data_IF_389393883800
#
_entry.id   IF_389393883800
#
_cell.length_a   1.000
_cell.length_b   1.000
_cell.length_c   1.000
_cell.angle_alpha   90.00
_cell.angle_beta   90.00
_cell.angle_gamma   90.00
#
_symmetry.space_group_name_H-M   'P 1'
#
loop_
_entity.id
_entity.type
_entity.pdbx_description
1 polymer ?
#
# COMPACT_ATOMS: atom_id res chain seq x y z
N UNK A 1 12.91 25.72 41.81
CA UNK A 1 12.97 24.37 41.63
C UNK A 1 11.87 23.65 41.00
N UNK A 2 10.84 23.67 41.56
CA UNK A 2 9.54 22.96 40.53
C UNK A 2 9.02 23.96 39.02
N UNK A 3 8.92 24.83 39.07
CA UNK A 3 8.43 25.34 38.22
C UNK A 3 9.20 24.77 36.54
N UNK A 4 10.73 24.94 36.62
CA UNK A 4 12.18 24.65 36.20
C UNK A 4 11.89 23.43 35.63
N UNK A 5 11.44 22.45 36.45
CA UNK A 5 11.22 20.85 36.60
C UNK A 5 10.36 20.62 35.30
N UNK A 6 8.63 21.10 35.77
CA UNK A 6 7.62 21.54 34.87
C UNK A 6 8.05 21.38 33.34
N UNK A 7 8.59 23.03 33.30
CA UNK A 7 8.81 23.45 31.76
C UNK A 7 9.64 22.34 30.79
N UNK A 8 10.88 22.02 31.65
CA UNK A 8 11.89 20.77 30.98
C UNK A 8 11.31 19.34 30.74
N UNK A 9 10.21 18.92 31.53
CA UNK A 9 8.86 17.80 30.85
C UNK A 9 8.03 18.16 30.13
N UNK A 10 7.83 19.43 29.94
CA UNK A 10 6.97 20.05 28.91
C UNK A 10 7.78 19.95 27.84
N UNK A 11 8.50 21.19 27.75
CA UNK A 11 9.51 20.74 26.28
C UNK A 11 9.89 19.45 25.95
N UNK A 12 10.57 18.34 27.06
CA UNK A 12 10.85 16.63 26.16
C UNK A 12 9.21 16.56 26.36
N UNK A 13 8.47 16.32 26.34
CA UNK A 13 6.81 15.54 26.33
C UNK A 13 6.51 16.16 25.09
N UNK A 14 6.67 17.76 24.72
CA UNK A 14 6.20 18.32 23.32
C UNK A 14 7.58 17.58 21.96
N UNK A 15 8.45 17.85 22.07
CA UNK A 15 9.83 17.60 21.36
C UNK A 15 9.41 15.89 20.87
N UNK A 16 8.89 14.67 21.82
CA UNK A 16 8.40 13.78 21.87
C UNK A 16 7.20 13.36 20.89
N UNK A 17 6.15 14.76 21.20
CA UNK A 17 4.50 14.63 20.26
C UNK A 17 5.24 15.14 18.88
N UNK A 18 6.30 15.69 18.70
CA UNK A 18 6.25 16.49 17.28
C UNK A 18 7.47 15.49 16.74
N UNK A 19 8.08 14.67 17.11
CA UNK A 19 8.80 13.23 16.30
C UNK A 19 8.16 12.36 16.55
N UNK A 20 7.08 12.17 17.09
CA UNK A 20 6.18 10.95 16.62
C UNK A 20 5.37 11.15 16.03
N UNK A 21 4.74 12.62 15.71
CA UNK A 21 3.54 12.49 14.91
C UNK A 21 4.19 13.02 13.23
N UNK A 22 5.71 13.07 13.41
CA UNK A 22 6.57 13.12 11.87
C UNK A 22 6.98 11.81 11.77
N UNK A 23 7.18 11.18 12.57
CA UNK A 23 7.54 10.13 12.31
C UNK A 23 6.72 8.73 11.67
N UNK A 24 5.51 8.99 12.18
CA UNK A 24 4.13 7.90 12.40
C UNK A 24 4.10 7.68 10.73
N UNK A 25 3.88 6.55 10.31
CA UNK A 25 2.77 6.68 8.87
C UNK A 25 1.53 6.81 9.47
N UNK A 26 1.10 7.56 8.05
CA UNK A 26 -0.05 8.24 8.31
C UNK A 26 -1.25 7.30 7.01
N UNK A 27 -2.31 6.86 7.15
CA UNK A 27 -3.12 6.08 6.53
C UNK A 27 -4.79 6.44 6.88
N UNK A 28 -5.45 6.56 5.18
CA UNK A 28 -6.29 6.92 4.82
C UNK A 28 -7.44 6.56 4.10
N UNK A 29 -8.71 5.87 4.56
CA UNK A 29 -9.44 4.95 3.37
C UNK A 29 -9.95 5.94 2.17
N UNK A 30 -9.37 5.25 1.00
CA UNK A 30 -9.18 5.54 0.02
C UNK A 30 -10.74 4.23 -0.93
N UNK A 31 -11.29 3.74 -0.13
CA UNK A 31 -12.65 3.25 -0.27
C UNK A 31 -13.71 3.92 -2.02
N UNK A 32 -14.06 5.16 -1.05
CA UNK A 32 -14.89 5.56 -2.04
C UNK A 32 -14.34 6.74 -3.35
N UNK A 33 -12.64 6.34 -3.92
CA UNK A 33 -12.27 7.18 -4.53
C UNK A 33 -12.34 6.32 -5.78
N UNK A 34 -11.80 7.00 -6.77
CA UNK A 34 -11.51 6.07 -8.03
C UNK A 34 -9.92 5.82 -7.99
N UNK A 35 -9.55 4.46 -8.89
CA UNK A 35 -10.48 3.39 -9.65
C UNK A 35 -11.08 2.67 -8.25
N UNK A 36 -10.54 2.80 -6.81
CA UNK A 36 -10.89 1.98 -5.82
C UNK A 36 -12.24 1.87 -5.97
N UNK A 37 -12.92 2.71 -5.97
CA UNK A 37 -14.64 2.44 -5.64
C UNK A 37 -15.02 1.80 -6.47
N UNK A 38 -14.89 1.11 -7.88
CA UNK A 38 -15.03 0.21 -8.41
C UNK A 38 -14.87 -1.33 -8.41
N UNK A 39 -13.84 -1.60 -7.38
CA UNK A 39 -13.32 -2.74 -7.30
C UNK A 39 -13.30 -3.23 -5.58
N UNK A 40 -13.29 -2.39 -4.77
CA UNK A 40 -13.76 -2.37 -3.29
C UNK A 40 -14.97 -3.15 -2.83
N UNK A 41 -15.43 -4.55 -2.20
CA UNK A 41 -16.02 -5.32 -2.16
C UNK A 41 -16.34 -6.12 -3.19
N UNK A 42 -15.81 -6.19 -4.20
CA UNK A 42 -16.08 -6.84 -5.46
C UNK A 42 -15.31 -8.31 -5.49
N UNK A 43 -15.68 -9.24 -6.04
CA UNK A 43 -15.04 -10.20 -6.58
C UNK A 43 -14.28 -10.41 -8.07
N UNK A 44 -13.43 -10.74 -8.08
CA UNK A 44 -13.09 -10.49 -9.43
C UNK A 44 -11.88 -12.21 -9.99
N UNK A 45 -11.71 -11.97 -10.62
CA UNK A 45 -10.75 -13.24 -11.12
C UNK A 45 -9.37 -12.20 -11.95
N UNK A 46 -8.03 -13.22 -11.42
CA UNK A 46 -6.95 -12.78 -11.81
C UNK A 46 -6.86 -13.25 -12.91
N UNK A 47 -6.66 -12.39 -14.17
CA UNK A 47 -6.15 -12.65 -15.55
C UNK A 47 -4.72 -13.41 -15.82
N UNK A 48 -3.65 -13.22 -14.67
CA UNK A 48 -2.16 -13.46 -15.20
C UNK A 48 -1.97 -14.66 -14.11
N UNK A 49 -0.61 -14.81 -13.57
CA UNK A 49 -0.10 -15.50 -12.95
C UNK A 49 0.26 -14.66 -12.09
N UNK A 50 -0.05 -14.61 -10.30
CA UNK A 50 0.55 -13.91 -9.26
C UNK A 50 1.22 -14.38 -8.83
N UNK A 51 2.21 -13.80 -7.71
CA UNK A 51 3.09 -14.41 -6.08
C UNK A 51 2.78 -13.65 -5.42
N UNK A 52 2.70 -14.80 -4.32
CA UNK A 52 2.17 -14.15 -3.07
C UNK A 52 4.06 -14.33 -1.97
N UNK A 53 4.02 -13.29 -1.95
CA UNK A 53 5.17 -12.95 -0.92
C UNK A 53 4.89 -12.71 0.85
N UNK A 54 5.65 -12.72 1.53
CA UNK A 54 5.76 -12.15 3.10
C UNK A 54 7.54 -11.31 3.06
N UNK A 55 7.62 -10.30 3.33
CA UNK A 55 8.98 -9.42 3.53
C UNK A 55 9.41 -10.16 5.12
N UNK A 56 10.32 -10.43 5.34
CA UNK A 56 10.70 -10.24 6.53
C UNK A 56 10.77 -9.78 7.28
N UNK A 57 11.24 -8.11 7.13
CA UNK A 57 11.04 -7.17 8.06
C UNK A 57 9.71 -6.28 7.43
N UNK A 58 8.52 -6.37 8.17
CA UNK A 58 7.58 -5.64 7.98
C UNK A 58 7.32 -4.32 7.19
N UNK A 59 7.31 -4.29 6.14
CA UNK A 59 6.91 -3.14 5.43
C UNK A 59 5.53 -2.89 5.14
N UNK A 60 4.84 -3.74 4.78
CA UNK A 60 3.25 -3.51 5.01
C UNK A 60 3.31 -3.30 6.47
N UNK A 61 2.87 -1.67 6.64
CA UNK A 61 1.95 -1.31 8.18
C UNK A 61 0.62 -1.82 8.50
N UNK A 62 -0.29 -2.69 7.57
CA UNK A 62 -1.06 -3.62 7.96
C UNK A 62 -0.78 -4.88 8.91
N UNK A 63 -0.99 -5.12 9.84
CA UNK A 63 -0.99 -6.27 10.80
C UNK A 63 -1.78 -7.47 10.19
N UNK A 64 -3.02 -6.95 9.23
CA UNK A 64 -4.11 -8.42 9.60
C UNK A 64 -3.69 -8.39 8.01
N UNK A 65 -3.09 -7.91 7.07
CA UNK A 65 -2.51 -8.70 5.60
C UNK A 65 -0.93 -8.57 5.67
N UNK A 66 -0.64 -9.96 5.90
CA UNK A 66 0.19 -10.50 6.44
C UNK A 66 1.49 -10.78 4.79
N UNK A 67 0.62 -10.63 3.84
CA UNK A 67 1.13 -11.13 2.79
C UNK A 67 0.75 -9.87 1.51
N UNK A 68 2.17 -9.95 0.30
CA UNK A 68 1.41 -8.94 -0.65
C UNK A 68 1.20 -9.83 -1.78
N UNK A 69 0.85 -9.10 -2.43
CA UNK A 69 0.51 -9.87 -4.00
C UNK A 69 1.28 -8.98 -5.37
N UNK A 70 1.64 -9.80 -5.89
CA UNK A 70 2.68 -9.37 -6.77
C UNK A 70 2.30 -10.26 -7.97
N UNK A 71 2.32 -9.12 -9.59
CA UNK A 71 2.23 -10.07 -10.82
C UNK A 71 3.40 -9.14 -12.02
N UNK A 72 3.58 -9.73 -13.13
CA UNK A 72 4.95 -9.57 -13.38
C UNK A 72 4.43 -7.99 -14.31
N UNK A 73 3.63 -7.65 -14.60
CA UNK A 73 3.71 -6.69 -14.75
C UNK A 73 3.63 -5.38 -14.04
N UNK A 74 3.73 -5.27 -12.84
CA UNK A 74 3.98 -4.77 -11.42
C UNK A 74 5.32 -3.98 -11.58
N UNK A 75 5.13 -2.61 -11.75
CA UNK A 75 6.30 -1.54 -12.17
C UNK A 75 7.86 -2.26 -10.84
N UNK A 76 7.50 -2.81 -9.56
CA UNK A 76 8.29 -3.47 -8.50
C UNK A 76 8.74 -4.44 -9.04
N UNK A 77 7.98 -5.64 -10.12
CA UNK A 77 8.69 -6.88 -10.11
C UNK A 77 10.05 -7.35 -10.37
N UNK A 78 10.55 -6.78 -10.77
CA UNK A 78 12.12 -6.97 -11.28
C UNK A 78 13.03 -6.73 -9.46
N UNK A 79 12.84 -5.66 -9.14
CA UNK A 79 13.17 -5.25 -7.32
C UNK A 79 12.42 -6.76 -7.01
N UNK A 80 11.67 -6.99 -6.58
CA UNK A 80 10.99 -7.85 -6.09
C UNK A 80 11.93 -9.31 -6.26
N UNK A 81 12.27 -9.78 -7.99
CA UNK A 81 13.33 -11.18 -8.01
C UNK A 81 14.93 -10.60 -7.23
N UNK A 82 14.96 -9.32 -7.27
CA UNK A 82 16.54 -8.95 -6.83
C UNK A 82 16.18 -9.13 -5.24
N UNK A 83 14.97 -9.23 -4.46
CA UNK A 83 14.81 -8.83 -2.99
C UNK A 83 14.96 -10.68 -2.78
N UNK A 84 14.30 -11.02 -3.61
CA UNK A 84 14.16 -12.84 -3.37
C UNK A 84 15.78 -13.38 -3.31
N UNK A 85 16.41 -12.81 -4.42
CA UNK A 85 18.15 -13.76 -4.46
C UNK A 85 18.56 -13.55 -3.46
N UNK A 86 18.54 -12.04 -2.66
CA UNK A 86 19.53 -11.99 -1.67
C UNK A 86 18.86 -12.07 -0.47
N UNK A 87 17.52 -13.05 -0.28
CA UNK A 87 16.89 -13.67 0.76
C UNK A 87 16.48 -12.61 1.45
N UNK A 88 15.58 -11.44 0.99
CA UNK A 88 14.99 -10.65 2.30
C UNK A 88 13.43 -10.80 2.23
N UNK A 89 13.09 -11.47 1.52
CA UNK A 89 11.77 -11.71 0.99
C UNK A 89 11.34 -13.08 0.68
N UNK A 90 10.34 -13.54 0.88
CA UNK A 90 9.97 -15.08 1.20
C UNK A 90 8.83 -15.10 -0.26
N UNK A 91 8.62 -15.74 -0.87
CA UNK A 91 7.96 -16.41 -1.69
C UNK A 91 6.79 -17.29 -0.97
N UNK A 92 6.06 -17.73 -0.98
CA UNK A 92 4.91 -18.25 -0.10
C UNK A 92 4.07 -19.11 -1.37
N UNK A 93 3.51 -18.47 -2.39
CA UNK A 93 3.17 -19.46 -2.96
C UNK A 93 2.89 -18.74 -4.44
N UNK A 94 2.61 -19.10 -5.40
CA UNK A 94 1.86 -18.86 -6.99
C UNK A 94 0.50 -19.23 -7.00
N UNK A 95 -0.47 -18.29 -7.19
CA UNK A 95 -1.97 -18.32 -8.23
C UNK A 95 -1.87 -18.34 -9.36
N UNK A 96 -2.11 -19.45 -10.38
CA UNK A 96 -2.92 -18.97 -11.58
C UNK A 96 -3.59 -18.24 -12.00
N UNK A 97 -3.66 -17.81 -13.57
CA UNK A 97 -4.79 -17.42 -13.89
C UNK A 97 -5.93 -17.78 -13.76
N UNK A 98 -7.01 -17.19 -13.70
CA UNK A 98 -8.28 -18.15 -13.00
C UNK A 98 -8.36 -18.04 -11.50
N UNK A 99 -7.49 -17.33 -10.53
CA UNK A 99 -7.84 -17.68 -9.15
C UNK A 99 -8.52 -16.35 -9.14
N UNK A 100 -9.58 -16.29 -8.05
CA UNK A 100 -10.77 -15.36 -7.81
C UNK A 100 -9.62 -14.79 -6.26
N UNK A 101 -9.86 -13.56 -6.36
CA UNK A 101 -9.23 -12.40 -5.09
C UNK A 101 -11.14 -11.97 -5.29
N UNK A 102 -11.31 -11.94 -3.78
CA UNK A 102 -11.93 -10.72 -3.13
C UNK A 102 -11.44 -9.33 -2.54
N UNK A 103 -11.78 -8.18 -2.93
CA UNK A 103 -11.38 -7.05 -2.39
C UNK A 103 -12.05 -6.67 -1.70
N UNK A 104 -11.83 -5.98 0.04
CA UNK A 104 -11.89 -5.45 0.77
C UNK A 104 -11.92 -4.23 1.38
N UNK A 105 -11.09 -3.79 1.45
CA UNK A 105 -10.70 -2.33 1.17
C UNK A 105 -9.45 -1.80 0.76
N UNK A 106 -9.47 -0.56 0.59
CA UNK A 106 -8.06 0.16 -0.07
C UNK A 106 -7.86 1.29 1.18
N UNK A 107 -6.52 1.18 1.01
CA UNK A 107 -6.20 2.60 2.19
C UNK A 107 -4.76 2.97 1.43
N UNK A 108 -4.70 4.58 1.23
CA UNK A 108 -3.76 5.28 1.53
C UNK A 108 -2.71 5.29 1.93
N UNK A 109 -1.73 4.94 2.12
CA UNK A 109 -0.17 5.53 3.16
C UNK A 109 0.43 6.79 2.54
N UNK A 110 1.02 7.09 3.63
CA UNK A 110 2.26 8.23 3.51
C UNK A 110 3.66 7.30 4.46
N UNK A 111 4.52 7.56 4.23
CA UNK A 111 5.89 7.31 5.72
C UNK A 111 6.09 8.25 5.65
N UNK A 112 6.25 8.26 6.96
CA UNK A 112 6.24 9.56 7.97
C UNK A 112 7.73 10.01 7.96
N UNK A 113 8.63 9.54 7.41
CA UNK A 113 9.80 9.69 7.33
C UNK A 113 10.60 10.04 5.84
N UNK A 114 10.07 9.05 5.04
CA UNK A 114 10.21 9.90 3.19
C UNK A 114 9.47 10.56 2.99
N UNK A 115 7.87 10.78 3.08
CA UNK A 115 6.40 11.66 2.88
C UNK A 115 5.96 10.84 1.53
N UNK A 116 7.36 9.67 1.34
CA UNK A 116 6.17 9.26 0.03
C UNK A 116 4.79 8.33 0.32
N UNK A 117 3.96 8.53 -0.49
CA UNK A 117 2.58 7.99 -0.62
C UNK A 117 2.72 6.61 -1.29
N UNK A 118 1.56 5.77 -1.13
CA UNK A 118 1.71 4.69 -2.13
C UNK A 118 -0.06 4.00 -1.31
N UNK A 119 -0.80 4.03 -2.64
CA UNK A 119 -2.22 3.27 -2.19
C UNK A 119 -2.20 1.83 -2.20
N UNK A 120 -2.79 0.95 -1.49
CA UNK A 120 -2.74 -0.55 -1.83
C UNK A 120 -4.06 -0.94 -1.56
N UNK A 121 -4.88 -1.92 -2.39
CA UNK A 121 -5.88 -2.43 -2.29
C UNK A 121 -5.21 -4.07 -1.57
N UNK A 122 -6.42 -4.24 -0.73
CA UNK A 122 -6.73 -5.86 0.13
C UNK A 122 -7.31 -6.05 -0.06
N UNK A 123 -7.69 -7.52 0.33
CA UNK A 123 -8.42 -8.89 -0.18
C UNK A 123 -7.55 -10.10 0.01
N UNK A 124 -8.66 -11.07 -0.33
CA UNK A 124 -8.70 -12.71 0.35
C UNK A 124 -8.48 -13.34 -0.59
N UNK A 125 -7.50 -14.16 -0.71
CA UNK A 125 -7.73 -15.67 -2.21
C UNK A 125 -7.76 -16.58 -0.80
N UNK A 126 -8.60 -17.42 -1.53
CA UNK A 126 -8.69 -18.92 -1.28
C UNK A 126 -8.66 -19.55 -2.20
N UNK A 127 -7.16 -20.12 -1.86
CA UNK A 127 -6.86 -21.63 -2.26
C UNK A 127 -6.34 -22.37 -1.22
N UNK A 128 -6.48 -23.87 -2.49
CA UNK A 128 -6.61 -25.66 -1.55
C UNK A 128 -6.90 -25.23 0.06
N UNK A 129 -8.20 -24.74 -0.10
CA UNK A 129 -9.08 -24.63 1.49
C UNK A 129 -8.37 -23.62 2.98
N UNK A 130 -7.31 -22.74 2.15
CA UNK A 130 -6.28 -22.02 2.73
C UNK A 130 -6.95 -20.49 2.35
N UNK A 131 -7.64 -19.83 3.43
CA UNK A 131 -7.55 -17.92 3.08
C UNK A 131 -6.14 -17.51 2.88
N UNK A 132 -5.66 -16.35 2.23
CA UNK A 132 -4.64 -15.77 2.21
C UNK A 132 -5.18 -13.75 1.79
N UNK A 133 -4.98 -13.78 3.10
CA UNK A 133 -5.42 -12.47 3.09
C UNK A 133 -3.98 -11.24 2.83
N UNK A 134 -4.11 -10.47 1.60
CA UNK A 134 -3.08 -9.62 0.92
C UNK A 134 -3.32 -8.57 0.48
N UNK A 135 -2.54 -7.75 0.08
CA UNK A 135 -2.30 -6.30 -0.29
C UNK A 135 -1.67 -6.29 -1.79
N UNK A 136 -1.89 -5.34 -2.51
CA UNK A 136 -1.78 -5.20 -3.94
C UNK A 136 -1.18 -3.72 -4.37
N UNK A 137 -0.01 -3.12 -3.94
CA UNK A 137 0.34 -1.56 -4.30
C UNK A 137 -0.27 -1.44 -5.54
N UNK A 138 -1.20 -0.30 -5.77
CA UNK A 138 -1.80 -0.17 -6.72
C UNK A 138 -1.60 1.41 -7.32
N UNK A 139 -0.56 2.07 -8.37
CA UNK A 139 -0.74 3.15 -8.98
C UNK A 139 0.19 4.19 -8.36
N UNK A 140 0.93 5.03 -8.70
CA UNK A 140 1.84 5.56 -8.59
C UNK A 140 2.05 7.75 -8.67
N UNK A 141 2.52 8.14 -8.20
CA UNK A 141 1.79 9.47 -7.98
C UNK A 141 2.97 10.28 -9.44
N UNK A 142 2.73 10.91 -10.24
CA UNK A 142 3.52 12.16 -11.00
C UNK A 142 4.10 12.97 -10.42
N UNK A 143 5.19 12.87 -10.35
CA UNK A 143 5.84 13.65 -9.55
C UNK A 143 5.75 15.48 -10.05
N UNK A 144 6.08 15.59 -11.65
CA UNK A 144 5.55 16.84 -12.29
C UNK A 144 4.10 17.19 -12.28
N UNK A 145 3.00 16.64 -12.58
CA UNK A 145 1.83 17.36 -12.19
C UNK A 145 1.71 17.22 -10.46
N UNK A 146 2.13 16.79 -9.65
CA UNK A 146 2.15 17.27 -8.32
C UNK A 146 2.92 18.18 -7.91
N UNK A 147 4.12 18.62 -8.52
CA UNK A 147 4.63 19.40 -8.38
C UNK A 147 4.09 21.01 -8.44
N UNK A 148 3.49 20.87 -10.49
CA UNK A 148 2.34 21.91 -10.50
C UNK A 148 0.97 21.91 -9.52
N UNK A 149 0.83 21.09 -8.46
CA UNK A 149 -0.49 21.17 -7.63
C UNK A 149 -1.41 20.50 -8.68
N UNK A 150 -1.47 19.90 -9.57
CA UNK A 150 -2.50 19.51 -10.24
C UNK A 150 -2.95 18.32 -9.05
N UNK A 151 -4.19 18.12 -9.62
CA UNK A 151 -5.25 17.50 -8.28
C UNK A 151 -5.25 15.93 -8.51
N UNK A 152 -5.32 15.69 -9.77
CA UNK A 152 -5.58 14.95 -10.90
C UNK A 152 -3.81 13.96 -10.80
N UNK A 153 -3.17 13.70 -10.31
CA UNK A 153 -1.53 13.66 -10.38
C UNK A 153 -1.34 11.70 -10.29
N UNK A 154 -2.61 10.92 -9.53
CA UNK A 154 -2.46 9.51 -9.08
C UNK A 154 -2.57 8.58 -10.97
N UNK A 155 -1.19 7.87 -11.61
CA UNK A 155 -1.44 6.80 -12.25
C UNK A 155 -1.31 5.61 -11.78
N UNK A 156 -2.34 4.16 -12.10
CA UNK A 156 -2.56 3.47 -11.62
C UNK A 156 -1.95 2.13 -13.28
N UNK A 157 -0.82 1.67 -13.12
CA UNK A 157 -0.57 0.32 -13.50
C UNK A 157 -1.33 -0.74 -13.98
N UNK A 158 -1.59 -1.75 -15.32
CA UNK A 158 -2.15 -2.68 -15.44
C UNK A 158 -2.18 -3.38 -14.16
N UNK A 159 -3.34 -3.22 -13.76
CA UNK A 159 -3.24 -4.95 -12.46
C UNK A 159 -3.93 -6.34 -13.17
N UNK A 160 -3.45 -7.45 -12.08
CA UNK A 160 -3.87 -8.62 -12.44
C UNK A 160 -5.54 -8.92 -13.08
N UNK A 161 -6.08 -8.01 -12.47
CA UNK A 161 -7.66 -7.97 -12.59
C UNK A 161 -8.43 -7.12 -13.96
N UNK A 162 -6.99 -6.36 -14.47
CA UNK A 162 -7.85 -5.52 -15.65
C UNK A 162 -7.36 -6.10 -16.73
N UNK A 163 -7.99 -6.11 -17.61
CA UNK A 163 -8.30 -6.23 -19.07
C UNK A 163 -7.27 -5.39 -19.58
N UNK A 164 -7.47 -4.72 -19.34
CA UNK A 164 -6.59 -3.04 -20.32
C UNK A 164 -5.63 -2.22 -19.26
N UNK A 165 -5.22 -1.23 -19.63
CA UNK A 165 -3.93 -0.44 -18.64
C UNK A 165 -5.60 0.75 -18.90
N UNK A 166 -5.41 1.03 -17.49
CA UNK A 166 -6.07 2.67 -17.21
C UNK A 166 -4.92 3.42 -17.62
N UNK A 167 -5.36 4.55 -18.38
CA UNK A 167 -4.69 5.84 -18.21
C UNK A 167 -4.69 6.78 -18.23
N UNK A 168 -5.77 6.61 -17.35
CA UNK A 168 -6.45 8.19 -16.90
C UNK A 168 -5.60 8.42 -15.14
N UNK A 169 -5.83 10.06 -15.06
CA UNK A 169 -5.21 10.14 -14.26
C UNK A 169 -6.22 10.54 -12.50
N UNK A 170 -6.07 10.51 -11.52
CA UNK A 170 -6.79 10.41 -10.62
C UNK A 170 -6.25 11.05 -9.37
N UNK A 171 -7.24 11.71 -8.48
CA UNK A 171 -7.04 12.24 -7.14
C UNK A 171 -7.29 11.24 -5.94
N UNK A 172 -6.24 11.32 -5.06
CA UNK A 172 -6.31 10.78 -3.98
C UNK A 172 -6.21 11.70 -2.74
N UNK A 173 -6.49 11.51 -1.84
CA UNK A 173 -6.61 12.36 -0.28
C UNK A 173 -5.20 12.21 0.21
N UNK A 174 -4.33 12.94 0.91
CA UNK A 174 -3.41 12.92 1.29
C UNK A 174 -3.73 11.85 2.62
N UNK A 175 -3.03 11.58 3.35
CA UNK A 175 -2.73 10.29 4.24
C UNK A 175 -2.99 10.89 5.56
N UNK A 176 -3.77 10.86 6.78
CA UNK A 176 -3.87 11.56 7.45
C UNK A 176 -3.60 10.77 8.66
N UNK A 177 -2.83 11.39 10.02
CA UNK A 177 -2.91 11.17 11.21
C UNK A 177 -4.03 10.36 11.39
N UNK A 178 -3.89 9.06 11.76
CA UNK A 178 -5.74 8.44 12.97
C UNK A 178 -5.03 8.47 14.52
#
# INVERSE_FOLDING_TARGET
MSIIALVVIGGIGLLVFIIFTTVKTKSTSINEYEPFKEWVGKTVTLNKETALFKDKQKMNPNRDYSYMLLDSLHPKWQYLEEQKAIGDLVEITRFPEGTILKFEKAIQYTNGVSGFSYPTIFGSITSNGKEYKTGYQWGEMDMAKKFDKVEKCWQFHQAPWQKEKDTAFYALPTASLW
#
